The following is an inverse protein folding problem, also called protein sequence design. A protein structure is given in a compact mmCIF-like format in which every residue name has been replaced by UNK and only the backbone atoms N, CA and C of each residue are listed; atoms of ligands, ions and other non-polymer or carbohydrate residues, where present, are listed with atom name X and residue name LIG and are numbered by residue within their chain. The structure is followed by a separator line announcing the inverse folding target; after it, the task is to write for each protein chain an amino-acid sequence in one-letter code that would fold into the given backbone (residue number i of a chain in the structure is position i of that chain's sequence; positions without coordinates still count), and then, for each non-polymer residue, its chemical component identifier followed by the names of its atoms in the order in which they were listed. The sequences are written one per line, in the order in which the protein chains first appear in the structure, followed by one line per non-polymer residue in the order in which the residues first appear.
data_IF_243035186865
#
_entry.id   IF_243035186865
#
_cell.length_a   1.000
_cell.length_b   1.000
_cell.length_c   1.000
_cell.angle_alpha   90.00
_cell.angle_beta   90.00
_cell.angle_gamma   90.00
#
_symmetry.space_group_name_H-M   'P 1'
#
loop_
_entity.id
_entity.type
_entity.pdbx_description
1 polymer ?
#
# COMPACT_ATOMS: atom_id res chain seq x y z
N UNK A 1 -5.78 -4.48 -1.79
CA UNK A 1 -5.59 -3.56 -3.20
C UNK A 1 -6.18 -2.03 -3.34
N UNK A 2 -5.61 -0.99 -4.49
CA UNK A 2 -6.45 0.00 -4.95
C UNK A 2 -6.23 -0.21 -6.74
N UNK A 3 -6.81 0.15 -6.73
CA UNK A 3 -7.07 0.02 -8.56
C UNK A 3 -6.68 1.77 -8.63
N UNK A 4 -5.73 1.62 -9.80
CA UNK A 4 -5.51 3.10 -10.21
C UNK A 4 -5.05 3.80 -11.55
N UNK A 5 -5.35 4.83 -12.04
CA UNK A 5 -4.97 4.83 -13.70
C UNK A 5 -3.98 5.63 -13.71
N UNK A 6 -2.68 4.82 -14.25
CA UNK A 6 -1.64 5.25 -14.29
C UNK A 6 -1.01 4.97 -15.75
N UNK A 7 0.00 6.32 -16.43
CA UNK A 7 0.64 5.96 -17.90
C UNK A 7 -0.38 4.84 -18.84
N UNK A 8 -1.84 5.80 -19.17
CA UNK A 8 -2.47 4.99 -19.78
C UNK A 8 -3.32 3.73 -19.66
N UNK A 9 -2.75 2.99 -18.45
CA UNK A 9 -3.41 1.89 -17.98
C UNK A 9 -4.15 1.59 -16.85
N UNK A 10 -4.85 0.49 -16.11
CA UNK A 10 -5.58 0.41 -14.96
C UNK A 10 -4.67 -0.58 -14.01
N UNK A 11 -4.03 -0.35 -12.95
CA UNK A 11 -3.09 -0.29 -11.75
C UNK A 11 -3.16 -1.16 -10.57
N UNK A 12 -2.75 -2.18 -10.17
CA UNK A 12 -2.63 -2.46 -8.43
C UNK A 12 -1.98 -2.77 -7.99
N UNK A 13 -1.61 -1.32 -6.81
CA UNK A 13 -0.70 -0.91 -5.87
C UNK A 13 -1.57 -1.13 -4.37
N UNK A 14 -0.51 -1.83 -3.28
CA UNK A 14 -1.17 -1.54 -1.81
C UNK A 14 -1.56 0.23 -1.76
N UNK A 15 -2.38 0.40 -0.81
CA UNK A 15 -2.97 1.92 -0.32
C UNK A 15 -1.61 2.44 0.20
N UNK A 16 -0.95 3.84 -0.57
CA UNK A 16 0.43 4.09 -0.20
C UNK A 16 0.96 5.97 -0.83
N UNK A 17 1.12 6.08 -0.09
CA UNK A 17 1.42 7.96 0.05
C UNK A 17 2.61 8.51 0.67
N UNK A 18 2.24 9.77 0.48
CA UNK A 18 3.63 10.32 0.99
C UNK A 18 3.28 10.85 2.63
N UNK A 19 4.65 10.98 3.65
CA UNK A 19 4.05 11.30 5.15
C UNK A 19 3.79 12.82 4.66
N UNK A 20 3.32 13.49 5.73
CA UNK A 20 2.89 14.84 5.53
C UNK A 20 3.71 15.31 6.63
N UNK A 21 3.88 16.66 6.32
CA UNK A 21 4.70 17.34 7.87
C UNK A 21 4.29 17.28 9.18
N UNK A 22 5.19 16.62 10.39
CA UNK A 22 4.78 16.53 11.56
C UNK A 22 3.42 15.35 11.60
N UNK A 23 3.64 14.86 10.67
CA UNK A 23 3.03 13.25 11.04
C UNK A 23 3.88 11.98 11.24
N UNK A 24 3.07 11.38 12.29
CA UNK A 24 4.02 9.79 12.26
C UNK A 24 3.98 8.55 11.43
N UNK A 25 4.87 7.78 11.18
CA UNK A 25 4.54 7.13 9.81
C UNK A 25 3.36 6.02 10.09
N UNK A 26 3.29 5.74 11.31
CA UNK A 26 1.82 4.64 12.02
C UNK A 26 0.72 5.75 11.15
N UNK A 27 0.80 6.98 11.66
CA UNK A 27 -0.50 7.42 11.12
C UNK A 27 -0.77 7.64 9.72
N UNK A 28 0.33 8.28 9.21
CA UNK A 28 0.63 8.62 7.74
C UNK A 28 -0.40 7.21 6.85
N UNK A 29 0.08 5.85 7.34
CA UNK A 29 0.19 4.65 6.67
C UNK A 29 -1.51 4.27 7.11
N UNK A 30 -2.09 4.66 8.16
CA UNK A 30 -3.32 4.81 8.20
C UNK A 30 -4.25 5.80 7.72
N UNK A 31 -4.26 6.66 7.65
CA UNK A 31 -4.68 8.07 6.96
C UNK A 31 -4.78 7.46 5.35
N UNK A 32 -3.94 7.32 4.84
CA UNK A 32 -3.64 6.82 3.40
C UNK A 32 -4.27 5.54 2.70
N UNK A 33 -4.38 4.84 3.83
CA UNK A 33 -5.36 3.59 3.61
C UNK A 33 -6.83 4.22 3.41
N UNK A 34 -7.12 5.02 4.96
CA UNK A 34 -8.40 5.25 4.81
C UNK A 34 -9.07 6.25 3.34
N UNK A 35 -8.26 7.16 2.83
CA UNK A 35 -8.63 8.19 1.99
C UNK A 35 -8.23 7.44 0.69
N UNK A 36 -7.75 6.34 0.55
CA UNK A 36 -7.70 5.43 -0.51
C UNK A 36 -8.38 4.15 -1.20
N UNK A 37 -9.08 4.04 0.56
CA UNK A 37 -10.00 2.59 0.91
C UNK A 37 -11.22 2.36 1.13
N UNK A 38 -10.92 4.17 1.99
CA UNK A 38 -12.51 3.93 2.62
C UNK A 38 -12.64 3.06 3.64
N UNK A 39 -11.68 2.41 4.31
CA UNK A 39 -11.25 1.29 5.23
C UNK A 39 -10.57 1.56 6.55
N UNK A 40 -11.14 1.78 7.83
CA UNK A 40 -10.31 1.92 8.77
C UNK A 40 -9.58 0.53 9.23
N UNK A 41 -8.13 0.41 9.61
CA UNK A 41 -7.11 -0.56 9.98
C UNK A 41 -6.57 -0.61 10.76
N UNK A 42 -6.33 -1.62 11.68
CA UNK A 42 -5.33 -1.53 12.84
C UNK A 42 -4.02 -2.15 12.03
N UNK A 43 -2.58 -1.04 12.52
CA UNK A 43 -1.79 -2.03 11.92
C UNK A 43 -0.99 -3.01 13.15
N UNK A 44 -0.64 -4.11 12.23
CA UNK A 44 -0.56 -5.46 13.27
C UNK A 44 1.19 -5.18 12.76
N UNK A 45 1.93 -4.81 12.13
CA UNK A 45 3.77 -4.99 12.40
C UNK A 45 4.15 -4.35 10.82
N UNK A 46 5.68 -4.49 10.71
CA UNK A 46 6.18 -4.15 9.95
C UNK A 46 6.68 -4.94 8.70
N UNK A 47 5.88 -5.37 7.25
CA UNK A 47 6.33 -6.56 6.26
C UNK A 47 8.18 -6.06 6.04
N UNK A 48 8.59 -4.88 5.37
CA UNK A 48 9.67 -4.39 5.56
C UNK A 48 9.90 -3.12 4.96
N UNK A 49 11.10 -2.88 4.24
CA UNK A 49 11.58 -1.63 4.22
C UNK A 49 12.26 -1.86 2.61
N UNK A 50 11.99 -0.96 1.20
CA UNK A 50 12.25 -1.28 0.29
C UNK A 50 12.84 0.14 -0.40
N UNK A 51 13.95 -0.15 -1.24
CA UNK A 51 14.26 1.04 -2.14
C UNK A 51 13.79 0.53 -3.64
N UNK A 52 13.19 1.67 -4.26
CA UNK A 52 12.42 1.38 -5.41
C UNK A 52 13.08 2.54 -5.84
N UNK A 53 13.75 2.33 -7.24
CA UNK A 53 14.08 3.91 -8.44
C UNK A 53 12.97 3.81 -9.40
N UNK A 54 12.00 4.46 -9.47
CA UNK A 54 11.20 4.37 -10.33
C UNK A 54 12.41 4.68 -11.97
N UNK A 55 11.53 3.73 -13.15
CA UNK A 55 12.78 4.41 -14.51
C UNK A 55 11.78 5.26 -14.69
N UNK A 56 10.62 5.70 -14.78
CA UNK A 56 9.98 6.90 -15.50
C UNK A 56 10.25 8.42 -14.86
N UNK A 57 11.35 8.40 -13.93
CA UNK A 57 11.81 9.82 -12.93
C UNK A 57 12.94 9.68 -12.55
N UNK A 58 13.84 8.51 -12.30
CA UNK A 58 14.99 8.36 -11.92
C UNK A 58 15.01 8.58 -10.05
N UNK A 59 13.90 8.78 -9.54
CA UNK A 59 13.71 8.99 -8.20
C UNK A 59 13.76 7.89 -7.40
N UNK A 60 14.35 7.74 -6.69
CA UNK A 60 14.37 6.52 -5.41
C UNK A 60 13.50 6.69 -4.37
N UNK A 61 12.44 6.03 -4.38
CA UNK A 61 11.74 6.08 -3.17
C UNK A 61 11.80 5.14 -2.03
N UNK A 62 11.99 5.68 -0.70
CA UNK A 62 11.43 4.26 0.25
C UNK A 62 10.56 4.40 0.93
N UNK A 63 9.85 2.85 0.36
CA UNK A 63 8.84 2.34 0.82
C UNK A 63 8.91 1.78 2.32
N UNK A 64 7.83 1.93 3.54
CA UNK A 64 7.45 0.98 4.41
C UNK A 64 6.39 0.56 4.31
N UNK A 65 6.81 -1.13 4.51
CA UNK A 65 5.15 -1.86 4.13
C UNK A 65 4.78 -2.23 5.18
N UNK A 66 3.45 -2.14 5.85
CA UNK A 66 2.89 -2.08 7.17
C UNK A 66 1.88 -3.62 6.37
N UNK A 67 1.86 -4.48 7.60
CA UNK A 67 0.65 -5.21 7.96
C UNK A 67 -0.48 -4.47 8.96
N UNK A 68 -1.63 -5.18 7.91
CA UNK A 68 -2.92 -4.38 9.09
C UNK A 68 -4.09 -5.52 9.11
N UNK A 69 -4.51 -5.04 10.34
CA UNK A 69 -5.93 -5.35 10.05
C UNK A 69 -7.31 -4.97 9.80
N UNK A 70 -8.08 -4.91 8.91
CA UNK A 70 -9.47 -4.31 8.66
C UNK A 70 -10.29 -4.17 9.91
N UNK A 71 -10.41 -2.90 10.19
CA UNK A 71 -11.78 -2.83 11.41
C UNK A 71 -12.53 -2.46 10.79
N UNK A 72 -13.10 -1.36 10.01
CA UNK A 72 -14.49 -0.50 9.82
C UNK A 72 -14.34 -0.34 8.22
N UNK A 73 -15.37 -0.40 7.84
CA UNK A 73 -15.67 0.31 6.02
C UNK A 73 -16.58 1.22 6.37
N UNK A 74 -16.18 2.63 5.48
CA UNK A 74 -16.80 3.42 5.41
C UNK A 74 -17.19 3.74 3.76
N UNK A 75 -18.48 2.93 4.03
CA UNK A 75 -18.77 2.94 2.20
C UNK A 75 -19.42 4.39 1.76
N UNK A 76 -20.03 4.89 2.62
CA UNK A 76 -20.38 6.39 2.20
C UNK A 76 -18.97 7.78 1.66
N UNK A 77 -17.67 7.16 2.01
CA UNK A 77 -17.06 7.96 2.26
C UNK A 77 -16.32 8.06 0.70
N UNK A 78 -15.99 9.12 0.00
CA UNK A 78 -15.13 9.22 -1.18
C UNK A 78 -13.72 8.87 -0.81
N UNK A 79 -13.80 8.17 -2.12
CA UNK A 79 -12.02 7.82 -2.61
C UNK A 79 -11.31 9.05 -2.92
N UNK A 80 -10.07 9.21 -2.50
CA UNK A 80 -9.34 9.74 -3.49
C UNK A 80 -9.17 9.86 -4.94
N UNK A 81 -9.22 11.14 -5.65
CA UNK A 81 -9.28 11.49 -7.04
C UNK A 81 -9.03 10.25 -8.29
N UNK A 82 -7.79 9.82 -7.83
CA UNK A 82 -6.71 8.89 -8.57
C UNK A 82 -7.24 7.56 -8.20
N UNK A 83 -7.68 7.36 -7.62
CA UNK A 83 -8.25 6.00 -6.94
C UNK A 83 -9.57 5.75 -7.79
N UNK A 84 -9.49 5.02 -8.68
CA UNK A 84 -10.56 4.28 -9.03
C UNK A 84 -11.71 3.15 -8.30
N UNK A 85 -10.94 2.16 -7.54
CA UNK A 85 -11.63 1.80 -7.05
C UNK A 85 -10.85 0.90 -5.88
N UNK A 86 -11.30 0.63 -4.56
CA UNK A 86 -10.58 -0.76 -3.39
C UNK A 86 -11.32 -2.01 -4.03
N UNK A 87 -10.14 -3.00 -3.77
CA UNK A 87 -10.51 -4.30 -3.93
C UNK A 87 -9.75 -5.12 -3.07
N UNK A 88 -10.56 -6.33 -3.14
CA UNK A 88 -9.77 -7.27 -2.36
C UNK A 88 -9.43 -8.07 -3.51
N UNK A 89 -8.03 -8.63 -3.27
CA UNK A 89 -7.93 -9.69 -4.44
C UNK A 89 -6.95 -10.65 -3.40
N UNK A 90 -6.94 -11.82 -4.06
CA UNK A 90 -5.96 -12.99 -3.55
C UNK A 90 -4.15 -13.13 -4.01
N UNK A 91 -3.36 -13.60 -3.40
CA UNK A 91 -2.20 -13.60 -4.16
C UNK A 91 -2.33 -14.16 -5.86
N UNK A 92 -3.14 -15.06 -6.33
CA UNK A 92 -2.92 -16.34 -7.25
C UNK A 92 -3.83 -14.99 -8.10
N UNK A 93 -5.04 -13.99 -8.00
CA UNK A 93 -5.64 -13.13 -8.81
C UNK A 93 -4.32 -12.19 -9.19
N UNK A 94 -3.65 -11.16 -8.32
CA UNK A 94 -2.55 -10.24 -8.60
C UNK A 94 -1.69 -11.20 -9.39
N UNK A 95 -1.25 -12.44 -9.48
CA UNK A 95 0.06 -12.87 -9.91
C UNK A 95 -0.35 -13.43 -11.45
N UNK A 96 -1.79 -13.47 -11.62
CA UNK A 96 -2.42 -13.83 -13.07
C UNK A 96 -2.46 -12.55 -14.02
N UNK A 97 -1.89 -11.61 -13.50
CA UNK A 97 -1.88 -10.30 -14.68
C UNK A 97 -0.98 -9.34 -14.02
N UNK A 98 0.87 -9.86 -14.02
CA UNK A 98 1.68 -8.66 -13.88
C UNK A 98 1.53 -7.61 -14.62
N UNK A 99 1.01 -7.40 -16.02
CA UNK A 99 1.02 -5.94 -16.34
C UNK A 99 0.15 -5.37 -15.50
N UNK A 100 -0.88 -5.68 -14.93
CA UNK A 100 -1.14 -4.55 -13.80
C UNK A 100 -0.44 -4.40 -12.36
N UNK A 101 0.39 -4.55 -12.56
CA UNK A 101 1.54 -4.35 -11.03
C UNK A 101 1.93 -2.59 -11.27
N UNK A 102 1.37 -1.48 -10.53
CA UNK A 102 1.80 -0.54 -10.49
C UNK A 102 3.27 -0.48 -10.10
N UNK A 103 3.98 -1.59 -9.64
CA UNK A 103 5.46 -1.65 -9.92
C UNK A 103 5.86 -3.08 -9.63
N UNK A 104 6.82 -3.75 -9.47
CA UNK A 104 7.63 -5.10 -9.13
C UNK A 104 7.28 -5.20 -7.59
N UNK A 105 7.28 -3.83 -6.56
CA UNK A 105 7.16 -4.12 -5.40
C UNK A 105 5.67 -4.61 -5.36
N UNK A 106 4.80 -4.68 -5.81
CA UNK A 106 3.55 -4.95 -5.25
C UNK A 106 3.31 -6.33 -4.89
N UNK A 107 4.05 -7.72 -5.89
CA UNK A 107 4.10 -8.76 -5.52
C UNK A 107 4.95 -9.06 -4.46
N UNK A 108 6.44 -8.01 -4.31
CA UNK A 108 6.89 -8.93 -3.42
C UNK A 108 6.81 -8.32 -2.15
N UNK A 109 6.22 -7.20 -1.66
CA UNK A 109 5.27 -7.33 -0.28
C UNK A 109 4.63 -7.87 -0.07
N UNK A 110 3.43 -8.60 -0.44
CA UNK A 110 2.74 -9.27 -0.48
C UNK A 110 3.78 -10.95 -0.01
N UNK A 111 4.30 -11.57 -0.94
CA UNK A 111 5.33 -12.50 -0.85
C UNK A 111 6.10 -12.75 0.25
N UNK A 112 6.40 -11.38 0.86
CA UNK A 112 7.81 -10.76 1.78
C UNK A 112 6.49 -11.24 3.24
N UNK A 113 5.65 -11.02 3.10
CA UNK A 113 4.27 -10.61 4.06
C UNK A 113 3.84 -12.09 4.73
N UNK A 114 3.75 -13.36 3.52
CA UNK A 114 3.33 -14.61 3.39
C UNK A 114 4.54 -15.20 3.90
N UNK A 115 5.56 -14.84 3.62
CA UNK A 115 6.84 -15.55 4.31
C UNK A 115 7.59 -15.35 5.32
N UNK A 116 6.91 -14.20 5.65
CA UNK A 116 7.47 -13.51 7.00
C UNK A 116 9.27 -13.69 7.38
N UNK A 117 9.44 -13.27 8.41
CA UNK A 117 8.43 -12.71 9.67
C UNK A 117 8.16 -11.29 9.32
N UNK A 118 6.97 -11.32 10.40
CA UNK A 118 6.44 -9.96 10.68
C UNK A 118 7.37 -9.22 11.70
N UNK A 119 7.85 -7.83 11.58
CA UNK A 119 8.35 -7.11 12.35
C UNK A 119 7.73 -6.17 13.72
N UNK A 120 7.66 -6.13 14.70
CA UNK A 120 7.44 -5.41 15.40
C UNK A 120 7.16 -3.46 15.26
N UNK A 121 6.02 -3.31 15.05
CA UNK A 121 5.99 -1.86 15.12
C UNK A 121 6.94 -0.62 15.84
N UNK A 122 7.34 -1.57 17.16
CA UNK A 122 7.96 -0.76 17.93
C UNK A 122 9.38 -0.56 17.45
N UNK A 123 9.69 -1.02 16.12
CA UNK A 123 10.45 -0.36 15.46
C UNK A 123 10.61 1.02 15.04
N UNK A 124 9.24 1.05 14.62
CA UNK A 124 9.31 2.56 14.24
C UNK A 124 9.27 3.42 15.53
N UNK A 125 9.99 4.66 15.51
CA UNK A 125 11.00 5.59 16.49
C UNK A 125 10.44 7.09 15.98
N UNK A 126 9.19 6.97 15.35
CA UNK A 126 8.84 8.30 15.38
C UNK A 126 7.78 9.02 16.31
#
# INVERSE_FOLDING_TARGET
MVEEFKAGKHVFNQPAGHLEANESLLDAARRETLEETAWEVELTGVVGIYLYTAPSNGVTYQRICFAARALKHHPERALDSDIVRAVWLSREELLADPERWRSELVPRCIDDYLAGPLHSLALIRD
#
